data_IF_063200506418
#
_entry.id   IF_063200506418
#
_cell.length_a   1.000
_cell.length_b   1.000
_cell.length_c   1.000
_cell.angle_alpha   90.00
_cell.angle_beta   90.00
_cell.angle_gamma   90.00
#
_symmetry.space_group_name_H-M   'P 1'
#
loop_
_entity.id
_entity.type
_entity.pdbx_description
1 polymer ?
#
# COMPACT_ATOMS: atom_id res chain seq x y z
N UNK A 1 -9.50 6.71 23.58
CA UNK A 1 -8.23 6.07 24.76
C UNK A 1 -7.87 5.05 24.53
N UNK A 2 -6.02 5.49 24.46
CA UNK A 2 -5.18 4.56 23.96
C UNK A 2 -5.18 3.51 25.21
N UNK A 3 -5.54 3.57 26.29
CA UNK A 3 -5.51 2.46 27.41
C UNK A 3 -6.02 1.22 26.47
N UNK A 4 -7.52 1.69 25.83
CA UNK A 4 -8.34 0.41 25.69
C UNK A 4 -8.42 -0.22 24.42
N UNK A 5 -7.52 0.61 23.52
CA UNK A 5 -6.87 0.12 22.12
C UNK A 5 -6.87 -1.38 21.87
N UNK A 6 -6.08 -1.96 22.39
CA UNK A 6 -5.77 -3.70 22.37
C UNK A 6 -6.95 -4.19 22.43
N UNK A 7 -8.02 -3.90 23.49
CA UNK A 7 -9.29 -4.36 23.69
C UNK A 7 -10.23 -4.40 22.26
N UNK A 8 -10.33 -3.05 21.75
CA UNK A 8 -10.71 -2.46 20.83
C UNK A 8 -10.63 -3.23 20.06
N UNK A 9 -9.31 -3.98 19.07
CA UNK A 9 -8.56 -4.47 17.89
C UNK A 9 -8.48 -5.44 18.28
N UNK A 10 -8.61 -6.51 19.17
CA UNK A 10 -8.98 -7.83 19.76
C UNK A 10 -10.56 -7.73 19.55
N UNK A 11 -11.25 -6.51 19.93
CA UNK A 11 -12.97 -7.23 19.51
C UNK A 11 -13.56 -6.92 18.00
N UNK A 12 -12.64 -6.49 17.40
CA UNK A 12 -12.64 -6.21 15.76
C UNK A 12 -12.62 -7.65 15.28
N UNK A 13 -11.15 -8.29 15.80
CA UNK A 13 -10.73 -9.28 15.37
C UNK A 13 -11.17 -11.10 15.40
N UNK A 14 -12.14 -10.54 16.74
CA UNK A 14 -13.13 -11.61 17.58
C UNK A 14 -14.30 -11.89 16.34
N UNK A 15 -14.66 -10.32 15.75
CA UNK A 15 -15.81 -10.17 14.64
C UNK A 15 -15.48 -10.76 13.18
N UNK A 16 -14.26 -11.04 13.31
CA UNK A 16 -13.75 -11.54 11.98
C UNK A 16 -12.82 -10.78 11.43
N UNK A 17 -12.40 -9.44 11.77
CA UNK A 17 -12.18 -8.62 10.38
C UNK A 17 -10.35 -9.26 10.88
N UNK A 18 -9.45 -9.31 9.19
CA UNK A 18 -8.69 -9.58 9.19
C UNK A 18 -6.99 -8.69 9.26
N UNK A 19 -7.49 -7.34 9.29
CA UNK A 19 -6.30 -6.38 9.12
C UNK A 19 -6.95 -5.17 9.57
N UNK A 20 -5.89 -4.35 10.09
CA UNK A 20 -6.39 -2.30 10.38
C UNK A 20 -6.03 -1.88 9.66
N UNK A 21 -6.75 -0.96 9.20
CA UNK A 21 -5.97 0.25 8.56
C UNK A 21 -5.68 1.27 9.35
N UNK A 22 -4.88 1.76 9.36
CA UNK A 22 -4.48 3.08 10.32
C UNK A 22 -3.62 4.47 9.76
N UNK A 23 -4.15 5.00 9.84
CA UNK A 23 -3.99 6.42 8.68
C UNK A 23 -2.99 7.42 10.11
N UNK A 24 -2.01 6.90 9.92
CA UNK A 24 -0.56 7.44 11.17
C UNK A 24 -0.46 8.37 10.82
N UNK A 25 -0.22 9.22 9.76
CA UNK A 25 -0.31 11.23 9.72
C UNK A 25 -1.33 11.26 10.89
N UNK A 26 -2.52 10.85 11.16
CA UNK A 26 -3.34 11.54 11.73
C UNK A 26 -2.77 11.66 13.45
N UNK A 27 -2.11 10.85 13.73
CA UNK A 27 -1.09 10.31 15.00
C UNK A 27 -0.64 11.14 15.05
N UNK A 28 0.41 11.84 14.81
CA UNK A 28 1.61 12.59 14.66
C UNK A 28 1.13 13.62 16.14
N UNK A 29 2.03 13.61 16.74
CA UNK A 29 1.93 14.67 18.51
C UNK A 29 1.21 14.02 19.34
N UNK A 30 0.18 13.31 18.61
CA UNK A 30 -0.54 12.44 19.79
C UNK A 30 -0.31 11.15 20.44
N UNK A 31 0.01 10.01 19.60
CA UNK A 31 0.68 9.07 19.74
C UNK A 31 1.51 8.74 18.83
N UNK A 32 2.28 7.63 19.20
CA UNK A 32 3.47 7.01 18.45
C UNK A 32 3.00 5.50 18.18
N UNK A 33 3.43 5.49 17.17
CA UNK A 33 2.60 4.00 16.17
C UNK A 33 4.16 2.99 17.36
N UNK A 34 4.70 3.15 17.61
CA UNK A 34 5.68 2.49 18.88
C UNK A 34 5.18 2.15 20.32
N UNK A 35 4.56 3.67 20.07
CA UNK A 35 3.74 3.19 22.15
C UNK A 35 3.79 1.36 22.58
N UNK A 36 4.36 1.37 23.63
CA UNK A 36 3.93 0.47 24.27
C UNK A 36 2.64 -0.66 24.19
N UNK A 37 1.70 0.88 24.43
CA UNK A 37 0.12 0.39 24.84
C UNK A 37 0.08 -0.32 23.26
N UNK A 38 0.04 0.00 22.47
CA UNK A 38 -0.14 -0.56 20.65
C UNK A 38 1.01 -1.57 20.36
N UNK A 39 1.83 -1.79 20.99
CA UNK A 39 2.98 -2.87 20.28
C UNK A 39 1.73 -4.08 20.36
N UNK A 40 0.89 -4.62 21.65
CA UNK A 40 0.40 -5.44 21.80
C UNK A 40 -0.68 -5.95 20.52
N UNK A 41 -1.12 -5.20 19.52
CA UNK A 41 -2.01 -5.12 18.54
C UNK A 41 -1.06 -5.03 17.27
N UNK A 42 0.14 -5.25 17.45
CA UNK A 42 1.01 -5.65 16.20
C UNK A 42 1.52 -6.82 16.22
N UNK A 43 1.89 -7.19 17.80
CA UNK A 43 2.03 -8.59 17.82
C UNK A 43 0.55 -10.15 17.72
N UNK A 44 -0.72 -9.42 18.00
CA UNK A 44 -1.60 -10.09 17.93
C UNK A 44 -1.84 -10.16 16.45
N UNK A 45 -1.59 -8.88 15.54
CA UNK A 45 -1.56 -8.92 14.00
C UNK A 45 -0.65 -10.07 13.08
N UNK A 46 0.62 -9.67 13.33
CA UNK A 46 1.35 -10.93 13.15
C UNK A 46 1.10 -12.15 13.55
N UNK A 47 0.95 -12.66 14.49
CA UNK A 47 0.68 -14.28 15.03
C UNK A 47 -0.85 -14.66 14.70
N UNK A 48 -1.36 -13.75 13.80
CA UNK A 48 -2.96 -14.51 13.09
C UNK A 48 -2.38 -14.10 11.54
N UNK A 49 -1.34 -13.61 10.95
CA UNK A 49 -0.98 -13.19 9.66
C UNK A 49 -1.86 -11.89 9.04
N UNK A 50 -2.27 -11.54 9.74
CA UNK A 50 -3.50 -9.77 9.58
C UNK A 50 -2.40 -9.21 8.73
N UNK A 51 -3.07 -8.37 8.07
CA UNK A 51 -2.60 -7.43 7.23
C UNK A 51 -2.49 -5.50 7.95
N UNK A 52 -1.55 -4.81 8.21
CA UNK A 52 -1.51 -3.48 8.50
C UNK A 52 -1.39 -3.19 7.32
N UNK A 53 -2.80 -2.27 7.30
CA UNK A 53 -2.79 -1.03 6.26
C UNK A 53 -2.07 -0.08 6.96
N UNK A 54 -0.99 1.31 6.45
CA UNK A 54 -0.67 2.14 6.91
C UNK A 54 -0.24 3.43 6.36
N UNK A 55 -1.09 4.43 6.37
CA UNK A 55 -0.84 5.75 6.18
C UNK A 55 0.41 6.58 6.54
N UNK A 56 1.52 6.33 6.49
CA UNK A 56 2.27 7.45 7.18
C UNK A 56 2.50 8.84 6.69
N UNK A 57 2.73 9.80 7.33
CA UNK A 57 2.98 11.56 7.21
C UNK A 57 3.77 11.25 5.95
N UNK A 58 3.95 12.36 5.27
CA UNK A 58 5.01 12.64 4.11
C UNK A 58 6.85 12.67 4.74
N UNK A 59 7.48 12.56 4.19
CA UNK A 59 8.51 12.25 4.34
C UNK A 59 9.17 11.40 4.91
N UNK A 60 9.51 11.05 6.09
CA UNK A 60 10.73 9.68 6.77
C UNK A 60 10.37 10.17 8.92
N UNK A 61 9.25 10.99 8.72
CA UNK A 61 9.00 11.58 9.92
C UNK A 61 8.38 9.87 11.25
N UNK A 62 8.01 9.10 10.52
CA UNK A 62 7.21 8.04 11.42
C UNK A 62 7.94 6.53 10.41
N UNK A 63 9.09 7.15 9.76
CA UNK A 63 9.95 5.89 9.39
C UNK A 63 10.65 4.85 10.72
N UNK A 64 10.84 5.66 11.81
CA UNK A 64 12.03 5.10 12.45
C UNK A 64 10.71 4.94 13.63
N UNK A 65 9.44 4.86 13.62
CA UNK A 65 8.36 4.43 14.69
C UNK A 65 8.08 2.75 13.89
N UNK A 66 8.15 3.17 12.45
CA UNK A 66 7.77 1.56 11.72
C UNK A 66 8.78 0.37 12.06
N UNK A 67 9.95 1.33 11.95
CA UNK A 67 11.44 0.52 12.01
C UNK A 67 11.34 -0.33 13.28
N UNK A 68 11.18 0.48 14.13
CA UNK A 68 11.10 -0.24 15.62
C UNK A 68 9.87 -1.46 15.52
N UNK A 69 8.92 -1.07 14.93
CA UNK A 69 7.68 -2.43 15.00
C UNK A 69 7.86 -3.34 14.53
N UNK A 70 8.57 -3.14 12.83
CA UNK A 70 9.02 -4.59 12.19
C UNK A 70 10.45 -4.82 12.76
N UNK A 71 11.49 -4.33 13.43
CA UNK A 71 12.34 -5.32 14.04
C UNK A 71 11.62 -5.77 15.45
N UNK A 72 10.50 -5.37 15.43
CA UNK A 72 9.70 -6.13 17.00
C UNK A 72 9.00 -7.44 16.63
N UNK A 73 8.52 -7.55 15.34
CA UNK A 73 7.76 -8.16 14.43
C UNK A 73 7.97 -8.33 13.23
N UNK A 74 8.73 -8.86 12.64
CA UNK A 74 9.52 -9.10 11.40
C UNK A 74 9.02 -10.02 10.51
N UNK A 75 7.39 -10.64 11.04
CA UNK A 75 6.86 -11.46 9.91
C UNK A 75 5.25 -10.60 10.18
N UNK A 76 5.39 -9.73 10.44
CA UNK A 76 4.08 -8.44 10.46
C UNK A 76 4.03 -8.17 9.04
N UNK A 77 2.26 -8.41 8.15
CA UNK A 77 1.98 -8.06 7.06
C UNK A 77 2.18 -6.27 7.03
N UNK A 78 2.44 -6.06 5.70
CA UNK A 78 2.24 -4.34 5.91
C UNK A 78 2.23 -3.99 4.40
N UNK A 79 0.99 -3.16 4.80
CA UNK A 79 0.75 -2.09 2.95
C UNK A 79 1.15 -0.42 3.31
N UNK A 80 1.94 -0.33 3.38
CA UNK A 80 2.45 1.48 3.22
C UNK A 80 1.85 2.03 2.13
N UNK A 81 0.14 2.79 2.19
CA UNK A 81 -0.30 3.39 1.37
C UNK A 81 0.45 4.80 0.74
N UNK A 82 -0.50 5.46 -0.30
CA UNK A 82 -0.17 6.79 -0.95
C UNK A 82 0.96 6.53 -1.90
N UNK A 83 1.52 5.15 -2.05
CA UNK A 83 3.24 5.20 -3.00
C UNK A 83 4.20 5.98 -2.15
N UNK A 84 4.39 5.74 -0.48
CA UNK A 84 5.27 6.61 0.09
C UNK A 84 4.88 7.70 -0.26
N UNK A 85 3.87 8.98 -0.43
CA UNK A 85 3.67 9.86 -0.74
C UNK A 85 4.87 10.52 -1.86
N UNK A 86 5.23 10.16 -3.29
CA UNK A 86 6.09 9.98 -3.97
C UNK A 86 6.66 11.35 -4.49
N UNK A 87 5.49 12.57 -4.42
CA UNK A 87 5.65 13.34 -5.01
C UNK A 87 6.31 14.32 -4.15
N UNK A 88 6.27 14.37 -2.93
CA UNK A 88 6.61 15.12 -1.40
C UNK A 88 8.12 14.77 -1.21
N UNK A 89 8.82 15.82 -0.51
CA UNK A 89 10.47 15.91 0.21
C UNK A 89 10.40 14.87 1.54
N UNK A 90 10.98 14.01 0.60
CA UNK A 90 11.56 12.98 1.70
C UNK A 90 11.64 11.50 1.22
N UNK A 91 10.75 11.63 -0.44
CA UNK A 91 10.77 10.34 -0.63
C UNK A 91 11.94 9.99 -1.15
N UNK A 92 12.57 8.54 -1.58
CA UNK A 92 12.16 7.50 -1.40
C UNK A 92 12.46 6.87 -0.25
N UNK A 93 12.12 7.67 1.21
CA UNK A 93 12.44 6.87 2.48
C UNK A 93 11.54 5.91 2.99
N UNK A 94 10.49 6.37 2.73
CA UNK A 94 9.52 5.37 3.21
C UNK A 94 9.84 4.29 1.95
N UNK A 95 10.06 3.87 1.05
CA UNK A 95 10.33 2.63 0.26
C UNK A 95 11.11 1.81 0.77
N UNK A 96 12.26 2.38 1.48
CA UNK A 96 13.72 1.75 2.23
C UNK A 96 12.61 0.82 3.64
N UNK A 97 11.98 0.93 4.13
CA UNK A 97 11.31 -0.09 4.92
C UNK A 97 10.65 -1.02 4.33
N UNK A 98 10.87 -1.34 3.01
CA UNK A 98 10.57 -2.66 2.18
C UNK A 98 11.65 -3.50 1.90
N UNK A 99 12.87 -3.00 2.57
CA UNK A 99 14.00 -4.36 2.90
C UNK A 99 12.97 -5.48 4.05
N UNK A 100 11.93 -5.39 4.55
CA UNK A 100 11.23 -5.94 5.63
C UNK A 100 11.02 -7.19 4.74
N UNK A 101 10.73 -8.41 4.90
CA UNK A 101 10.23 -9.57 4.22
C UNK A 101 8.57 -9.04 3.75
N UNK A 102 7.75 -8.84 4.46
CA UNK A 102 6.16 -8.81 4.43
C UNK A 102 5.50 -7.71 4.57
N UNK A 103 6.67 -6.35 3.86
CA UNK A 103 6.69 -4.77 3.73
C UNK A 103 6.28 -4.33 2.10
N UNK A 104 4.92 -3.98 1.94
CA UNK A 104 4.75 -3.20 0.51
C UNK A 104 4.42 -2.22 0.69
N UNK A 105 5.04 -1.57 -0.17
CA UNK A 105 4.07 -0.48 -0.97
C UNK A 105 2.92 0.19 -1.77
N UNK A 106 2.03 0.64 -1.10
CA UNK A 106 0.41 0.37 -1.97
C UNK A 106 0.52 1.67 -2.87
N UNK A 107 0.12 1.46 -4.33
CA UNK A 107 0.13 3.02 -4.97
C UNK A 107 -1.61 3.45 -4.99
N UNK A 108 -2.13 3.27 -4.13
CA UNK A 108 -3.91 3.40 -3.80
C UNK A 108 -3.25 5.44 -3.72
N UNK A 109 -4.36 5.87 -4.31
CA UNK A 109 -3.90 7.53 -4.13
C UNK A 109 -2.77 7.85 -5.07
N UNK A 110 -1.96 7.08 -5.93
CA UNK A 110 -0.86 7.58 -6.64
C UNK A 110 -1.58 8.05 -7.71
N UNK A 111 -2.31 8.61 -8.75
CA UNK A 111 -2.93 9.00 -9.73
C UNK A 111 -3.43 10.58 -8.98
N UNK A 112 -3.56 10.22 -8.03
CA UNK A 112 -4.33 11.59 -7.32
C UNK A 112 -2.76 12.27 -7.29
N UNK A 113 -1.64 11.82 -6.63
CA UNK A 113 -0.90 12.80 -6.22
C UNK A 113 0.01 13.41 -7.52
N UNK A 114 -0.49 12.89 -8.65
CA UNK A 114 0.19 13.43 -9.99
C UNK A 114 -1.02 13.90 -10.75
N UNK A 115 -2.25 14.64 -10.04
CA UNK A 115 -3.62 14.66 -10.41
C UNK A 115 -3.67 15.73 -11.93
N UNK A 116 -2.50 16.93 -11.19
CA UNK A 116 -2.22 17.95 -12.34
C UNK A 116 -1.73 17.75 -13.45
N UNK A 117 -1.13 16.55 -13.88
CA UNK A 117 -0.26 16.31 -15.50
C UNK A 117 -1.57 15.39 -16.32
N UNK A 118 -2.94 15.40 -15.85
CA UNK A 118 -3.86 14.36 -16.11
C UNK A 118 -3.24 12.91 -16.67
N UNK A 119 -4.38 12.28 -17.15
CA UNK A 119 -4.20 10.85 -18.01
C UNK A 119 -3.08 11.32 -19.24
N UNK A 120 -2.09 10.84 -19.57
CA UNK A 120 -2.08 9.52 -18.92
C UNK A 120 -0.73 9.32 -17.53
N UNK A 121 -0.90 9.90 -16.89
CA UNK A 121 0.17 10.70 -15.80
C UNK A 121 1.62 10.65 -15.80
N UNK A 122 2.59 10.64 -16.82
CA UNK A 122 3.85 10.57 -16.81
C UNK A 122 4.70 10.86 -15.76
N UNK A 123 4.18 11.08 -14.62
CA UNK A 123 5.24 11.84 -13.02
C UNK A 123 4.86 10.22 -12.52
N UNK A 124 3.67 9.61 -12.54
CA UNK A 124 3.21 8.60 -11.77
C UNK A 124 3.83 7.39 -11.93
N UNK A 125 4.19 7.10 -13.42
CA UNK A 125 5.12 6.28 -14.02
C UNK A 125 6.57 6.36 -14.05
N UNK A 126 7.02 7.23 -13.82
CA UNK A 126 8.26 7.64 -13.66
C UNK A 126 8.58 7.25 -12.10
N UNK A 127 7.88 7.62 -10.95
CA UNK A 127 7.68 7.09 -9.73
C UNK A 127 7.83 5.86 -9.67
N UNK A 128 6.44 4.74 -10.34
CA UNK A 128 6.79 3.67 -10.45
C UNK A 128 7.76 3.01 -10.92
N UNK A 129 8.61 3.44 -11.65
CA UNK A 129 9.41 2.50 -12.43
C UNK A 129 11.16 3.22 -11.56
N UNK A 130 11.26 4.42 -10.93
CA UNK A 130 12.13 4.87 -10.07
C UNK A 130 12.05 3.95 -8.64
N UNK A 131 10.68 3.50 -8.30
CA UNK A 131 10.33 2.59 -6.58
C UNK A 131 10.96 1.16 -7.21
N UNK A 132 10.88 0.67 -8.57
CA UNK A 132 11.17 -0.80 -8.85
C UNK A 132 13.03 -0.88 -8.98
N UNK A 133 13.26 0.43 -9.44
CA UNK A 133 15.09 0.26 -9.58
C UNK A 133 15.32 0.79 -7.87
N UNK A 134 15.02 1.19 -7.17
CA UNK A 134 15.22 0.92 -5.73
C UNK A 134 14.77 -0.21 -4.95
N UNK A 135 13.91 -0.47 -4.85
CA UNK A 135 12.99 -1.51 -4.00
C UNK A 135 13.09 -2.70 -4.16
N UNK A 136 12.67 -2.78 -6.26
CA UNK A 136 12.36 -3.91 -6.79
C UNK A 136 10.71 -4.18 -6.95
N UNK A 137 10.60 -4.60 -8.39
CA UNK A 137 9.01 -4.60 -8.74
C UNK A 137 8.49 -5.56 -7.51
N UNK A 138 8.63 -6.51 -6.62
CA UNK A 138 7.71 -7.40 -6.14
C UNK A 138 7.71 -6.48 -4.73
N UNK A 139 8.24 -5.65 -4.56
CA UNK A 139 8.09 -4.86 -3.10
C UNK A 139 6.70 -3.72 -2.94
N UNK A 140 6.29 -3.19 -4.87
CA UNK A 140 5.55 -2.38 -4.71
C UNK A 140 4.20 -3.29 -5.27
N UNK A 141 2.86 -2.40 -4.80
CA UNK A 141 1.38 -3.21 -5.49
C UNK A 141 0.33 -1.83 -5.99
N UNK A 142 -0.56 -2.10 -6.65
CA UNK A 142 -1.85 -1.39 -7.11
C UNK A 142 -2.52 -0.65 -6.46
N UNK A 143 -3.25 0.14 -6.16
CA UNK A 143 -4.17 0.33 -5.73
C UNK A 143 -5.51 1.65 -6.11
N UNK A 144 -6.11 1.43 -6.51
CA UNK A 144 -7.52 3.00 -7.07
C UNK A 144 -7.50 3.51 -6.29
N UNK A 145 -7.82 3.49 -5.07
CA UNK A 145 -7.90 4.35 -3.92
C UNK A 145 -9.76 4.90 -4.00
N UNK A 146 -10.16 3.87 -4.90
CA UNK A 146 -12.04 4.26 -4.91
C UNK A 146 -12.37 5.15 -3.93
N UNK A 147 -13.41 5.99 -3.67
CA UNK A 147 -13.88 6.60 -5.01
C UNK A 147 -13.11 7.80 -4.82
N UNK A 148 -12.15 8.26 -4.24
CA UNK A 148 -11.39 9.64 -3.98
C UNK A 148 -10.85 10.09 -5.19
N UNK A 149 -10.13 9.16 -6.43
CA UNK A 149 -9.32 9.15 -7.20
C UNK A 149 -10.65 10.00 -8.37
N UNK A 150 -11.57 9.32 -8.32
CA UNK A 150 -12.85 9.21 -9.01
C UNK A 150 -13.28 10.31 -9.90
N UNK A 151 -13.03 11.61 -8.96
CA UNK A 151 -13.50 12.82 -9.04
C UNK A 151 -12.88 13.62 -10.01
N UNK A 152 -11.84 13.45 -10.70
CA UNK A 152 -10.95 13.66 -11.79
C UNK A 152 -10.83 12.54 -12.75
N UNK A 153 -10.37 11.32 -12.12
CA UNK A 153 -10.17 10.12 -14.02
C UNK A 153 -11.24 8.97 -13.59
N UNK A 154 -10.98 8.13 -14.50
CA UNK A 154 -11.93 6.94 -14.46
C UNK A 154 -11.37 5.89 -13.76
N UNK A 155 -11.85 5.06 -13.51
CA UNK A 155 -11.00 3.68 -12.97
C UNK A 155 -10.09 2.74 -14.12
N UNK A 156 -11.22 2.95 -15.31
CA UNK A 156 -10.28 2.79 -16.64
C UNK A 156 -8.77 3.52 -16.50
N UNK A 157 -8.52 4.65 -16.41
CA UNK A 157 -7.45 5.27 -16.54
C UNK A 157 -6.42 5.23 -15.29
N UNK A 158 -6.95 5.09 -14.25
CA UNK A 158 -6.02 4.35 -13.03
C UNK A 158 -5.18 3.06 -13.21
N UNK A 159 -5.69 2.65 -14.34
CA UNK A 159 -5.38 1.14 -14.73
C UNK A 159 -4.28 1.26 -16.05
N UNK A 160 -4.98 1.76 -16.79
CA UNK A 160 -4.69 1.91 -18.51
C UNK A 160 -3.11 2.07 -18.60
N UNK A 161 -2.79 3.50 -17.65
CA UNK A 161 -1.45 3.88 -17.62
C UNK A 161 -0.58 3.30 -17.39
N UNK A 162 -0.78 2.37 -16.49
CA UNK A 162 0.27 1.31 -16.49
C UNK A 162 0.27 0.14 -17.50
N UNK A 163 -0.69 -0.37 -17.94
CA UNK A 163 -0.64 -1.21 -18.89
C UNK A 163 0.02 -1.36 -19.95
N UNK A 164 -0.91 0.10 -20.72
CA UNK A 164 -0.30 0.80 -21.90
C UNK A 164 1.22 1.35 -22.19
N UNK A 165 2.07 1.63 -20.53
CA UNK A 165 3.19 1.80 -20.23
C UNK A 165 4.37 1.26 -21.13
N UNK A 166 5.56 2.11 -21.68
CA UNK A 166 6.62 1.10 -22.36
C UNK A 166 7.69 1.35 -21.16
N UNK A 167 8.12 1.84 -20.05
CA UNK A 167 8.66 1.97 -19.35
C UNK A 167 8.54 0.64 -17.89
N UNK A 168 7.46 -0.26 -18.35
CA UNK A 168 7.54 -1.46 -17.57
C UNK A 168 7.34 -2.52 -18.12
N UNK A 169 8.05 -3.96 -17.87
CA UNK A 169 8.02 -4.71 -18.90
C UNK A 169 7.04 -5.79 -18.11
N UNK A 170 6.73 -6.70 -18.75
CA UNK A 170 5.46 -7.35 -18.48
C UNK A 170 5.22 -8.12 -17.30
N UNK A 171 6.50 -8.58 -16.71
CA UNK A 171 6.33 -9.15 -15.32
C UNK A 171 6.64 -7.67 -13.96
N UNK A 172 6.93 -6.61 -14.40
CA UNK A 172 6.66 -5.65 -13.62
C UNK A 172 5.01 -5.50 -13.54
N UNK A 173 4.43 -5.14 -14.34
CA UNK A 173 3.29 -5.01 -14.63
C UNK A 173 2.16 -6.06 -13.68
N UNK A 174 2.50 -7.54 -14.04
CA UNK A 174 1.71 -8.67 -13.51
C UNK A 174 2.57 -8.41 -11.93
N UNK A 175 3.08 -8.77 -11.04
CA UNK A 175 3.80 -7.62 -10.18
C UNK A 175 2.87 -7.06 -9.69
N UNK A 176 2.99 -5.41 -10.57
CA UNK A 176 2.45 -4.32 -9.50
C UNK A 176 0.77 -4.19 -9.60
N UNK A 177 0.54 -5.09 -10.96
CA UNK A 177 -1.42 -4.68 -10.97
C UNK A 177 -2.02 -5.68 -9.99
N UNK A 178 -1.05 -6.84 -9.74
CA UNK A 178 -2.01 -7.67 -8.80
C UNK A 178 -1.22 -8.94 -7.92
N UNK A 179 0.13 -9.42 -8.92
CA UNK A 179 1.13 -10.24 -7.91
C UNK A 179 1.25 -10.04 -6.72
N UNK A 180 1.91 -8.88 -6.29
CA UNK A 180 2.62 -8.67 -4.64
C UNK A 180 0.94 -8.56 -3.84
N UNK A 181 -0.43 -8.32 -4.63
CA UNK A 181 -1.17 -7.83 -3.60
C UNK A 181 -1.80 -9.32 -3.10
N UNK A 182 -2.06 -9.95 -4.33
CA UNK A 182 -2.22 -12.03 -4.10
C UNK A 182 -1.15 -12.18 -3.24
N UNK A 183 0.29 -12.27 -3.26
CA UNK A 183 1.03 -12.68 -2.00
C UNK A 183 0.92 -12.10 -0.51
N UNK A 184 0.72 -10.81 -0.49
CA UNK A 184 0.51 -10.23 0.63
C UNK A 184 -1.19 -10.84 1.49
N UNK A 185 -2.06 -10.40 0.24
CA UNK A 185 -3.03 -11.01 0.79
C UNK A 185 -3.52 -12.51 1.16
N UNK A 186 -2.64 -13.64 0.60
CA UNK A 186 -2.84 -14.37 0.38
C UNK A 186 -4.40 -15.11 -0.40
N UNK A 187 -4.20 -14.18 -1.39
CA UNK A 187 -5.79 -14.68 -2.69
C UNK A 187 -4.96 -15.56 -3.80
N UNK A 188 -5.68 -17.03 -3.66
CA UNK A 188 -5.24 -17.58 -4.62
C UNK A 188 -5.58 -17.02 -6.40
N UNK A 189 -4.24 -17.10 -6.60
CA UNK A 189 -4.39 -17.14 -8.46
C UNK A 189 -5.11 -18.21 -8.78
N UNK A 190 -6.19 -17.53 -10.06
CA UNK A 190 -7.26 -18.05 -10.44
C UNK A 190 -6.62 -19.50 -11.00
N UNK A 191 -6.76 -20.67 -11.45
CA UNK A 191 -6.07 -21.95 -12.12
C UNK A 191 -6.72 -21.84 -13.67
N UNK A 192 -7.60 -20.75 -14.12
CA UNK A 192 -7.64 -20.53 -15.26
C UNK A 192 -7.22 -18.61 -16.13
N UNK A 193 -6.55 -18.54 -16.98
CA UNK A 193 -6.58 -17.25 -17.33
C UNK A 193 -7.94 -16.77 -17.78
N UNK A 194 -8.52 -15.46 -17.31
CA UNK A 194 -9.56 -15.02 -17.77
C UNK A 194 -9.29 -13.73 -19.50
N UNK A 195 -10.64 -14.39 -20.36
CA UNK A 195 -10.89 -13.06 -20.97
C UNK A 195 -11.13 -12.04 -20.56
N UNK A 196 -10.75 -11.01 -21.20
CA UNK A 196 -10.85 -9.80 -20.72
C UNK A 196 -13.38 -9.70 -21.32
N UNK A 197 -13.15 -9.39 -20.41
CA UNK A 197 -15.01 -9.11 -20.65
C UNK A 197 -15.02 -8.14 -21.84
N UNK A 198 -15.74 -7.87 -22.81
CA UNK A 198 -15.60 -7.06 -24.18
C UNK A 198 -16.69 -5.84 -22.87
N UNK A 199 -16.32 -4.59 -23.51
CA UNK A 199 -16.86 -3.40 -22.67
C UNK A 199 -18.29 -3.60 -23.37
N UNK A 200 -19.55 -2.90 -22.63
CA UNK A 200 -20.55 -2.47 -22.75
C UNK A 200 -20.81 -1.49 -24.25
N UNK A 201 -19.89 -0.94 -24.34
CA UNK A 201 -19.56 0.44 -25.07
C UNK A 201 -18.64 -0.03 -26.41
N UNK A 202 -18.58 -1.72 -26.62
CA UNK A 202 -17.98 -1.93 -27.63
C UNK A 202 -18.87 -3.28 -28.46
N UNK A 203 -20.21 -2.58 -28.21
CA UNK A 203 -21.53 -3.51 -29.21
C UNK A 203 -21.91 -2.28 -29.93
#
# INVERSE_FOLDING_TARGET
DTDNAKNEAKALFDRGFRGLKVPASHMLGQVRMDDRRLMPIWERMETSGFVLAVDLSEGEDQVQEMENILEAFPKLKVAIGHFGMSNRRGWPGQLHLTHHENVYIEGGGLVWLYRDEGYPFPGAIEAISKAIAEVGAEKIMWGSDWPRTMVDFTYRQSLEFVRTSTLLNEEEKRLFLGGNAARLYGIEEPAEERSPIPLITEG
#
